data_IF_809851810487
#
_entry.id   IF_809851810487
#
_cell.length_a   1.000
_cell.length_b   1.000
_cell.length_c   1.000
_cell.angle_alpha   90.00
_cell.angle_beta   90.00
_cell.angle_gamma   90.00
#
_symmetry.space_group_name_H-M   'P 1'
#
loop_
_entity.id
_entity.type
_entity.pdbx_description
1 polymer ?
#
# COMPACT_ATOMS: atom_id res chain seq x y z
N UNK A 1 -20.83 11.46 -21.33
CA UNK A 1 -20.93 10.14 -20.89
C UNK A 1 -19.84 9.99 -19.70
N UNK A 2 -19.79 10.36 -18.51
CA UNK A 2 -18.84 9.74 -17.34
C UNK A 2 -18.16 8.34 -17.67
N UNK A 3 -17.43 8.38 -17.85
CA UNK A 3 -16.73 6.98 -18.35
C UNK A 3 -16.52 6.60 -16.38
N UNK A 4 -17.24 5.25 -16.08
CA UNK A 4 -17.11 4.29 -15.02
C UNK A 4 -15.78 3.65 -15.01
N UNK A 5 -14.61 4.65 -14.70
CA UNK A 5 -13.39 4.22 -14.21
C UNK A 5 -13.22 2.71 -13.69
N UNK A 6 -14.07 2.28 -12.03
CA UNK A 6 -13.47 1.78 -10.96
C UNK A 6 -14.14 0.82 -11.63
N UNK A 7 -15.35 0.45 -12.27
CA UNK A 7 -16.12 -0.72 -13.11
C UNK A 7 -15.15 -1.07 -13.81
N UNK A 8 -14.44 -0.35 -14.91
CA UNK A 8 -13.10 -0.31 -15.87
C UNK A 8 -12.11 -1.50 -15.24
N UNK A 9 -11.74 -0.79 -14.03
CA UNK A 9 -10.55 -1.20 -13.95
C UNK A 9 -10.90 -3.15 -12.99
N UNK A 10 -12.03 -2.89 -12.26
CA UNK A 10 -12.73 -4.19 -12.05
C UNK A 10 -12.45 -5.37 -12.93
N UNK A 11 -12.95 -5.17 -14.35
CA UNK A 11 -12.77 -5.95 -15.39
C UNK A 11 -11.78 -6.24 -15.86
N UNK A 12 -10.97 -5.31 -15.83
CA UNK A 12 -9.47 -5.41 -16.57
C UNK A 12 -8.42 -6.24 -15.56
N UNK A 13 -9.02 -6.10 -13.62
CA UNK A 13 -8.43 -7.13 -12.99
C UNK A 13 -8.65 -8.57 -13.13
N UNK A 14 -9.98 -8.81 -12.97
CA UNK A 14 -10.70 -9.65 -13.43
C UNK A 14 -9.64 -10.52 -14.41
N UNK A 15 -9.63 -9.95 -15.79
CA UNK A 15 -8.76 -10.46 -16.96
C UNK A 15 -7.46 -10.63 -16.71
N UNK A 16 -6.91 -9.76 -16.36
CA UNK A 16 -5.16 -10.11 -15.32
C UNK A 16 -4.96 -11.63 -14.78
N UNK A 17 -6.11 -11.48 -13.74
CA UNK A 17 -6.52 -12.63 -13.09
C UNK A 17 -6.77 -13.92 -13.87
N UNK A 18 -7.11 -13.86 -14.87
CA UNK A 18 -7.39 -15.09 -15.73
C UNK A 18 -6.21 -15.58 -16.70
N UNK A 19 -5.39 -14.91 -16.95
CA UNK A 19 -4.43 -14.48 -17.56
C UNK A 19 -2.86 -15.28 -16.79
N UNK A 20 -3.30 -14.33 -15.34
CA UNK A 20 -2.01 -14.78 -14.67
C UNK A 20 -2.43 -16.26 -13.83
N UNK A 21 -3.41 -16.72 -14.02
CA UNK A 21 -3.93 -17.84 -13.33
C UNK A 21 -3.58 -17.29 -11.76
N UNK A 22 -4.69 -16.64 -11.09
CA UNK A 22 -4.48 -15.91 -10.08
C UNK A 22 -5.84 -15.92 -9.67
N UNK A 23 -6.02 -16.39 -8.01
CA UNK A 23 -6.97 -15.99 -7.73
C UNK A 23 -7.57 -14.53 -7.96
N UNK A 24 -8.78 -13.76 -8.38
CA UNK A 24 -8.89 -12.52 -8.25
C UNK A 24 -9.37 -11.82 -7.16
N UNK A 25 -9.19 -12.10 -6.06
CA UNK A 25 -9.28 -11.67 -4.75
C UNK A 25 -7.81 -10.99 -4.27
N UNK A 26 -7.14 -11.95 -4.59
CA UNK A 26 -5.79 -11.93 -4.47
C UNK A 26 -5.28 -10.92 -5.02
N UNK A 27 -5.04 -10.33 -6.66
CA UNK A 27 -5.29 -9.44 -7.31
C UNK A 27 -5.80 -7.74 -7.13
N UNK A 28 -6.94 -8.20 -6.98
CA UNK A 28 -7.80 -6.97 -6.33
C UNK A 28 -7.14 -6.45 -4.65
N UNK A 29 -6.79 -7.03 -3.88
CA UNK A 29 -5.53 -6.58 -3.00
C UNK A 29 -4.67 -6.07 -3.16
N UNK A 30 -4.22 -6.64 -4.09
CA UNK A 30 -2.71 -6.53 -4.60
C UNK A 30 -2.68 -4.68 -5.32
N UNK A 31 -3.38 -4.44 -6.17
CA UNK A 31 -4.28 -3.28 -6.80
C UNK A 31 -4.16 -2.33 -5.81
N UNK A 32 -5.27 -2.56 -4.56
CA UNK A 32 -5.35 -1.76 -3.81
C UNK A 32 -4.11 -1.53 -3.03
N UNK A 33 -3.24 -2.15 -2.75
CA UNK A 33 -2.10 -2.16 -1.92
C UNK A 33 -1.02 -0.92 -2.64
N UNK A 34 -0.89 -1.39 -4.31
CA UNK A 34 -0.18 -0.57 -5.13
C UNK A 34 -0.75 0.69 -4.89
N UNK A 35 -2.25 1.21 -5.32
CA UNK A 35 -2.43 2.33 -5.35
C UNK A 35 -2.77 3.05 -3.61
N UNK A 36 -2.45 2.67 -2.43
CA UNK A 36 -1.81 3.00 -1.69
C UNK A 36 -1.02 3.30 -1.32
N UNK A 37 -0.05 2.86 -1.69
CA UNK A 37 1.59 3.42 -1.94
C UNK A 37 1.82 4.31 -2.80
N UNK A 38 0.41 4.81 -3.86
CA UNK A 38 0.86 5.44 -4.98
C UNK A 38 0.67 6.71 -3.94
N UNK A 39 -0.53 6.30 -3.30
CA UNK A 39 -0.71 8.07 -1.85
C UNK A 39 0.29 8.38 -1.62
N UNK A 40 0.91 7.12 -0.48
CA UNK A 40 2.15 7.30 0.28
C UNK A 40 3.11 8.08 -0.78
N UNK A 41 3.70 7.62 -1.75
CA UNK A 41 4.48 8.06 -2.83
C UNK A 41 4.21 9.77 -3.24
N UNK A 42 2.65 10.11 -3.22
CA UNK A 42 2.28 11.69 -4.27
C UNK A 42 2.75 12.13 -2.54
N UNK A 43 2.79 11.68 -1.30
CA UNK A 43 2.24 13.03 0.13
C UNK A 43 3.79 13.59 0.25
N UNK A 44 3.22 14.32 1.11
CA UNK A 44 4.77 14.63 1.98
C UNK A 44 5.50 13.81 2.57
N UNK A 45 5.05 12.64 3.04
CA UNK A 45 5.08 11.33 3.63
C UNK A 45 6.29 10.33 2.95
N UNK A 46 6.36 10.54 1.71
CA UNK A 46 7.46 9.54 1.06
C UNK A 46 8.83 8.97 1.29
N UNK A 47 9.55 9.89 1.76
CA UNK A 47 10.30 9.64 2.18
C UNK A 47 10.28 9.07 3.92
N UNK A 48 9.37 8.83 4.22
CA UNK A 48 8.99 8.42 5.85
C UNK A 48 8.75 7.30 5.94
N UNK A 49 8.38 6.39 4.57
CA UNK A 49 8.31 5.04 4.63
C UNK A 49 9.16 4.18 3.94
N UNK A 50 9.57 3.50 4.46
CA UNK A 50 10.36 2.24 3.31
C UNK A 50 9.29 1.04 3.05
N UNK A 51 9.19 0.59 1.91
CA UNK A 51 8.80 -0.77 1.52
C UNK A 51 10.25 -1.97 2.14
N UNK A 52 9.14 -2.80 2.55
CA UNK A 52 9.97 -4.20 3.02
C UNK A 52 9.24 -5.55 3.10
N UNK A 53 9.47 -6.60 3.25
CA UNK A 53 9.19 -7.90 3.77
C UNK A 53 8.16 -8.27 2.52
N UNK A 54 7.03 -8.85 2.86
CA UNK A 54 6.59 -9.48 2.06
C UNK A 54 5.74 -9.11 0.27
N UNK A 55 5.72 -7.49 0.71
CA UNK A 55 5.33 -6.35 -0.22
C UNK A 55 6.52 -5.60 -1.12
N UNK A 56 8.17 -5.90 -0.95
CA UNK A 56 9.05 -5.38 -1.15
C UNK A 56 8.91 -6.86 -2.28
N UNK A 57 8.73 -8.33 -1.89
CA UNK A 57 9.23 -9.62 -2.50
C UNK A 57 8.61 -9.21 -3.82
N UNK A 58 7.12 -8.65 -3.43
CA UNK A 58 5.91 -8.63 -4.60
C UNK A 58 6.85 -7.77 -5.42
N UNK A 59 7.32 -6.77 -5.02
CA UNK A 59 8.10 -5.87 -6.17
C UNK A 59 9.01 -6.14 -6.61
N UNK A 60 9.97 -6.98 -6.48
CA UNK A 60 10.89 -7.97 -7.11
C UNK A 60 10.59 -8.69 -7.82
N UNK A 61 9.93 -9.53 -7.76
CA UNK A 61 9.49 -10.97 -8.03
C UNK A 61 8.11 -11.27 -8.75
N UNK A 62 6.93 -10.00 -8.82
CA UNK A 62 5.79 -10.30 -9.04
C UNK A 62 5.08 -11.68 -8.55
N UNK A 63 4.20 -11.77 -9.41
CA UNK A 63 3.31 -13.25 -9.19
C UNK A 63 4.02 -14.47 -8.47
N UNK A 64 5.53 -14.09 -8.59
CA UNK A 64 6.10 -15.36 -8.17
C UNK A 64 6.24 -15.37 -6.43
N UNK A 65 6.13 -14.58 -5.80
CA UNK A 65 6.36 -14.08 -4.67
C UNK A 65 4.73 -14.33 -3.90
N UNK A 66 5.34 -15.13 -2.65
CA UNK A 66 4.23 -15.28 -1.64
C UNK A 66 2.93 -14.27 -1.29
N UNK A 67 1.38 -14.26 -1.12
CA UNK A 67 0.43 -13.44 -1.53
C UNK A 67 1.09 -12.91 -0.26
N UNK A 68 0.51 -11.55 0.20
CA UNK A 68 0.82 -11.10 1.72
C UNK A 68 -0.70 -10.52 2.01
N UNK A 69 -1.15 -10.15 3.25
CA UNK A 69 -2.75 -9.37 3.02
C UNK A 69 -2.35 -8.06 3.44
N UNK A 70 -1.16 -7.77 4.36
CA UNK A 70 -0.51 -6.32 4.64
C UNK A 70 0.08 -5.80 3.82
N UNK A 71 0.55 -4.19 3.94
CA UNK A 71 1.39 -3.57 3.87
C UNK A 71 2.63 -3.98 4.32
N UNK A 72 3.66 -3.79 4.40
CA UNK A 72 4.55 -3.79 5.80
C UNK A 72 5.34 -2.71 4.80
N UNK A 73 6.11 -1.90 6.06
CA UNK A 73 6.66 -0.91 5.94
C UNK A 73 7.43 0.05 7.36
N UNK A 74 8.33 -0.01 7.22
CA UNK A 74 9.60 0.92 8.23
C UNK A 74 9.25 2.84 8.28
N UNK A 75 9.03 3.01 9.37
CA UNK A 75 8.56 4.37 9.39
C UNK A 75 10.17 4.82 9.94
N UNK A 76 10.43 5.32 9.07
CA UNK A 76 11.75 6.28 9.36
C UNK A 76 11.54 8.12 9.86
N UNK A 77 11.95 8.92 10.70
CA UNK A 77 12.10 9.86 11.16
C UNK A 77 10.57 10.56 10.90
N UNK A 78 9.57 9.65 11.70
CA UNK A 78 8.04 9.69 11.78
C UNK A 78 7.63 9.31 13.04
N UNK A 79 7.00 10.30 13.85
CA UNK A 79 6.41 9.69 15.19
C UNK A 79 5.56 8.48 15.14
N UNK A 80 5.70 7.85 16.17
CA UNK A 80 5.11 6.08 16.45
C UNK A 80 3.91 6.67 17.39
N UNK A 81 3.74 7.79 17.44
CA UNK A 81 2.19 8.12 18.16
C UNK A 81 0.99 8.30 17.56
N UNK A 82 0.13 7.29 18.02
CA UNK A 82 -1.44 7.36 17.43
C UNK A 82 -1.56 8.39 16.77
N UNK A 83 -2.36 9.29 17.31
CA UNK A 83 -2.54 10.31 16.64
C UNK A 83 -1.81 11.23 15.75
N UNK A 84 -0.81 11.41 16.20
CA UNK A 84 0.05 12.18 14.76
C UNK A 84 0.02 11.13 13.49
N UNK A 85 0.33 9.93 13.89
CA UNK A 85 0.57 9.15 12.65
C UNK A 85 -1.34 8.94 11.64
N UNK A 86 -1.80 9.10 12.91
CA UNK A 86 -3.62 8.89 12.22
C UNK A 86 -3.43 10.38 11.64
N UNK A 87 -3.18 11.44 11.67
CA UNK A 87 -2.93 12.45 10.77
C UNK A 87 -2.44 12.07 9.36
N UNK A 88 -0.91 11.91 9.44
CA UNK A 88 -0.64 11.36 8.22
C UNK A 88 -1.37 10.59 7.30
N UNK A 89 -1.86 9.35 7.83
CA UNK A 89 -2.52 8.33 7.23
C UNK A 89 -3.86 9.41 6.73
N UNK A 90 -4.66 10.12 7.24
CA UNK A 90 -5.48 11.46 6.67
C UNK A 90 -5.19 12.11 5.62
N UNK A 91 -3.76 12.28 5.65
CA UNK A 91 -3.54 13.13 4.41
C UNK A 91 -3.14 12.32 3.54
N UNK A 92 -2.33 11.36 3.69
CA UNK A 92 -1.93 10.00 2.56
C UNK A 92 -3.28 10.04 1.85
N UNK A 93 -4.56 9.27 2.75
CA UNK A 93 -5.96 9.02 2.12
C UNK A 93 -6.95 10.28 0.93
N UNK A 94 -6.19 11.36 1.63
CA UNK A 94 -6.57 12.50 1.05
C UNK A 94 -5.99 12.98 -0.45
N UNK A 95 -5.09 11.88 -0.99
CA UNK A 95 -4.29 12.07 -1.99
C UNK A 95 -5.48 11.52 -3.24
N UNK A 96 -5.79 12.38 -4.19
CA UNK A 96 -6.41 11.90 -4.99
C UNK A 96 -6.18 11.47 -6.31
N UNK A 97 -6.31 10.44 -6.60
CA UNK A 97 -6.36 10.19 -8.62
C UNK A 97 -7.33 9.06 -8.80
N UNK A 98 -8.47 10.21 -9.84
CA UNK A 98 -9.19 9.97 -10.90
C UNK A 98 -8.83 8.14 -11.47
N UNK A 99 -8.21 8.68 -12.18
CA UNK A 99 -7.24 7.17 -13.03
C UNK A 99 -7.57 6.19 -12.72
N UNK A 100 -7.30 6.02 -11.18
CA UNK A 100 -7.00 4.51 -10.89
C UNK A 100 -8.33 4.09 -9.74
N UNK A 101 -9.71 4.79 -9.96
CA UNK A 101 -11.02 4.06 -9.36
C UNK A 101 -10.85 4.06 -8.26
N UNK A 102 -10.04 4.45 -7.12
CA UNK A 102 -9.93 3.86 -5.89
C UNK A 102 -10.05 4.96 -5.04
N UNK A 103 -11.23 4.96 -3.79
CA UNK A 103 -11.35 5.79 -2.77
C UNK A 103 -11.02 5.32 -1.23
N UNK A 104 -9.99 6.18 -0.69
CA UNK A 104 -9.88 5.63 0.52
C UNK A 104 -10.39 6.62 1.50
N UNK A 105 -11.15 5.89 2.30
CA UNK A 105 -11.94 6.59 3.10
C UNK A 105 -11.45 7.04 4.80
N UNK A 106 -10.86 8.06 5.15
CA UNK A 106 -10.00 8.99 5.73
C UNK A 106 -11.09 8.32 7.09
N UNK A 107 -12.26 8.43 7.38
CA UNK A 107 -12.89 8.63 8.14
C UNK A 107 -12.80 6.82 8.59
N UNK A 108 -12.55 5.84 7.82
CA UNK A 108 -12.42 4.41 8.59
C UNK A 108 -11.51 4.28 9.16
N UNK A 109 -10.43 5.25 9.06
CA UNK A 109 -8.90 4.73 9.64
C UNK A 109 -8.62 4.20 10.63
N UNK A 110 -8.39 3.12 11.42
CA UNK A 110 -8.00 2.64 12.29
C UNK A 110 -6.48 2.11 12.45
N UNK A 111 -6.01 2.56 13.93
CA UNK A 111 -4.88 2.61 14.23
C UNK A 111 -4.62 1.35 15.90
N UNK A 112 -3.96 0.41 15.51
CA UNK A 112 -3.89 -0.47 16.86
C UNK A 112 -2.28 -0.99 16.84
N UNK A 113 -1.74 -0.45 18.05
CA UNK A 113 -0.62 -1.32 18.37
C UNK A 113 -0.35 -2.88 17.64
N UNK A 114 0.85 -3.12 17.59
CA UNK A 114 0.96 -4.67 16.92
C UNK A 114 1.92 -4.82 18.35
N UNK A 115 0.97 -6.15 18.78
CA UNK A 115 1.33 -7.00 19.79
C UNK A 115 2.55 -7.60 19.88
N UNK A 116 3.60 -6.97 20.22
CA UNK A 116 5.13 -7.30 20.03
C UNK A 116 5.65 -7.82 21.64
N UNK A 117 6.39 -9.02 21.38
CA UNK A 117 7.35 -9.12 22.63
C UNK A 117 8.21 -8.21 22.25
N UNK A 118 8.66 -7.65 21.29
CA UNK A 118 9.52 -7.05 20.17
C UNK A 118 10.18 -5.45 21.18
N UNK A 119 11.92 -5.19 21.28
CA UNK A 119 12.09 -3.88 21.94
C UNK A 119 10.90 -2.56 21.58
N UNK A 120 10.85 -2.57 19.92
CA UNK A 120 10.23 -1.34 19.60
C UNK A 120 8.64 -1.95 19.02
N UNK A 121 7.94 -1.15 19.14
CA UNK A 121 6.44 -1.47 19.01
C UNK A 121 6.30 -0.89 17.88
N UNK A 122 5.75 -1.49 16.84
CA UNK A 122 4.68 -0.97 15.38
C UNK A 122 3.14 -0.95 15.71
N UNK A 123 2.65 -0.48 14.71
CA UNK A 123 1.56 0.13 14.34
C UNK A 123 0.95 -0.61 13.13
N UNK A 124 -0.24 -1.20 13.50
CA UNK A 124 -1.23 -1.53 12.16
C UNK A 124 -2.14 -0.64 11.78
N UNK A 125 -2.26 0.03 10.90
CA UNK A 125 -3.16 1.05 9.84
C UNK A 125 -4.00 0.63 9.68
N UNK A 126 -5.50 0.29 9.63
CA UNK A 126 -6.29 0.15 8.33
C UNK A 126 -7.28 0.96 7.79
N UNK A 127 -7.58 0.96 6.46
CA UNK A 127 -8.53 1.65 6.00
C UNK A 127 -9.36 1.25 4.97
N UNK A 128 -10.35 1.41 5.07
CA UNK A 128 -11.63 1.19 3.72
C UNK A 128 -11.03 1.73 2.69
N UNK A 129 -10.98 0.36 1.73
CA UNK A 129 -10.69 1.22 0.04
C UNK A 129 -11.76 0.74 -0.70
N UNK A 130 -12.60 2.02 -1.23
CA UNK A 130 -13.33 1.54 -2.43
C UNK A 130 -13.28 1.60 -3.61
N UNK A 131 -13.74 0.52 -4.18
CA UNK A 131 -13.38 0.47 -5.95
C UNK A 131 -14.45 0.07 -6.35
N UNK A 132 -15.53 1.14 -7.43
CA UNK A 132 -16.39 0.82 -7.59
C UNK A 132 -18.00 0.42 -6.64
N UNK A 133 -18.07 -0.67 -6.74
CA UNK A 133 -19.25 -1.55 -5.36
C UNK A 133 -18.43 -1.98 -4.71
N UNK A 134 -16.60 -2.33 -4.71
CA UNK A 134 -15.86 -3.05 -3.90
C UNK A 134 -16.17 -2.43 -2.95
N UNK A 135 -15.87 -2.57 -1.28
CA UNK A 135 -15.46 -2.26 -0.33
C UNK A 135 -14.61 -3.35 0.34
N UNK A 136 -13.27 -2.90 0.96
CA UNK A 136 -12.04 -3.71 1.12
C UNK A 136 -11.31 -2.86 1.56
N UNK A 137 -11.14 -3.77 3.01
CA UNK A 137 -10.42 -3.33 4.24
C UNK A 137 -8.61 -3.65 3.79
N UNK A 138 -7.47 -2.49 3.76
CA UNK A 138 -6.18 -2.24 3.45
C UNK A 138 -5.55 -1.98 4.77
N UNK A 139 -4.76 -3.54 5.31
CA UNK A 139 -3.89 -3.02 6.30
C UNK A 139 -2.81 -2.82 5.76
N UNK A 140 -2.03 -1.84 6.70
CA UNK A 140 -0.36 -1.61 6.74
C UNK A 140 0.17 -1.88 8.55
N UNK A 141 1.25 -2.65 8.09
CA UNK A 141 2.14 -3.14 9.33
C UNK A 141 3.35 -1.93 9.28
N UNK A 142 3.23 -1.11 10.11
CA UNK A 142 4.26 -0.06 10.29
C UNK A 142 5.40 -0.33 11.49
N UNK A 143 6.73 -0.75 11.18
CA UNK A 143 7.58 -0.95 12.18
C UNK A 143 8.34 0.10 12.41
N UNK A 144 9.04 0.05 13.39
CA UNK A 144 9.74 1.43 13.81
C UNK A 144 11.59 1.23 14.70
N UNK A 145 12.44 1.51 14.59
CA UNK A 145 13.42 1.78 15.11
C UNK A 145 14.75 0.62 14.33
N UNK A 146 14.24 0.49 13.15
CA UNK A 146 15.06 -0.51 11.91
C UNK A 146 16.12 0.19 12.14
N UNK A 147 17.51 -0.26 11.61
CA UNK A 147 18.82 0.51 11.50
C UNK A 147 18.24 -0.18 9.70
N UNK A 148 18.79 1.12 8.39
CA UNK A 148 18.78 0.74 7.36
C UNK A 148 19.97 1.12 6.85
N UNK A 149 20.54 -0.37 6.46
CA UNK A 149 21.64 -0.14 5.96
C UNK A 149 21.75 -1.04 4.93
N UNK A 150 22.36 -0.50 3.67
CA UNK A 150 23.35 0.82 3.64
C UNK A 150 22.81 1.68 3.41
N UNK A 151 21.48 1.99 2.92
CA UNK A 151 20.54 2.94 2.86
C UNK A 151 19.31 2.96 1.59
N UNK A 152 18.41 3.60 1.94
CA UNK A 152 16.81 3.15 1.73
C UNK A 152 17.21 3.38 -0.44
N UNK A 153 16.26 2.58 -0.86
CA UNK A 153 16.67 2.67 -2.46
C UNK A 153 15.26 2.87 -3.03
N UNK A 154 15.64 3.78 -4.03
CA UNK A 154 13.95 3.91 -4.74
C UNK A 154 13.83 3.12 -5.66
N UNK A 155 12.64 2.47 -5.47
CA UNK A 155 12.10 1.28 -6.17
C UNK A 155 10.76 1.90 -6.96
N UNK A 156 10.89 1.33 -8.61
CA UNK A 156 9.69 1.55 -9.87
C UNK A 156 8.68 0.29 -9.11
N UNK A 157 7.55 0.93 -8.09
CA UNK A 157 6.24 -0.74 -7.84
C UNK A 157 6.19 -1.10 -8.76
N UNK A 158 5.93 -2.44 -9.70
CA UNK A 158 5.41 -2.75 -10.49
C UNK A 158 3.67 -2.89 -10.89
N UNK A 159 3.49 -2.04 -12.00
CA UNK A 159 2.40 -1.59 -12.24
C UNK A 159 1.44 -2.83 -12.88
N UNK A 160 0.37 -3.29 -12.06
CA UNK A 160 -1.14 -4.48 -12.25
C UNK A 160 -1.38 -4.05 -13.66
N UNK A 161 -1.48 -2.46 -13.79
CA UNK A 161 -2.55 -2.10 -15.11
C UNK A 161 -1.47 -0.57 -15.47
N UNK A 162 -1.31 -0.65 -16.73
CA UNK A 162 -0.05 0.28 -17.31
C UNK A 162 -0.79 1.51 -17.62
N UNK A 163 -2.23 1.67 -17.17
CA UNK A 163 -2.97 3.15 -17.70
C UNK A 163 -2.82 4.15 -16.54
N UNK A 164 -2.70 3.34 -15.34
CA UNK A 164 -2.93 3.98 -14.02
C UNK A 164 -1.24 4.73 -13.86
N UNK A 165 -1.50 5.89 -12.61
CA UNK A 165 0.00 6.63 -12.67
C UNK A 165 1.19 5.87 -11.49
N UNK A 166 2.18 6.08 -11.96
CA UNK A 166 3.43 5.50 -11.67
C UNK A 166 3.31 5.46 -9.98
N UNK A 167 4.26 4.48 -9.44
CA UNK A 167 4.77 4.55 -8.23
C UNK A 167 5.98 4.11 -8.24
N UNK A 168 6.57 5.41 -7.67
CA UNK A 168 8.04 5.37 -7.35
C UNK A 168 8.38 5.59 -5.54
N UNK A 169 8.68 4.38 -4.51
CA UNK A 169 8.79 4.52 -3.36
C UNK A 169 9.72 3.68 -3.09
N UNK A 170 10.47 4.57 -1.71
CA UNK A 170 11.70 3.93 -1.00
C UNK A 170 11.77 2.42 -0.62
N UNK A 171 12.44 1.76 -0.40
CA UNK A 171 12.58 0.30 -0.11
C UNK A 171 13.67 0.29 0.66
N UNK A 172 13.63 -0.48 1.71
CA UNK A 172 14.96 -0.99 2.70
C UNK A 172 15.26 -2.31 2.65
N UNK A 173 16.03 -2.48 1.40
CA UNK A 173 16.92 -3.90 1.38
C UNK A 173 17.75 -4.06 2.60
N UNK A 174 16.90 -5.06 3.11
CA UNK A 174 17.53 -5.90 4.46
C UNK A 174 17.98 -7.73 3.59
N UNK A 175 19.66 -7.45 3.75
CA UNK A 175 19.95 -9.01 3.16
C UNK A 175 20.12 -9.36 4.54
#
# INVERSE_FOLDING_TARGET
MTKNIGKSIKTRLLNLAKEEKQDYMKVLVRYLHERLLFRISASPYKSHFLLKGSSLLFALDGFKARPTIDIDLLGERISNDRDSLKEVFQKVCSVECEDDGVRFDAGSLELEPIAIEKKYPGTCVKVVAHLDTIVQQVSVDIGFGDVVTPYPVSLDYPLLLPDVPAVEIYACLLY
#
